data_IF_553388620908
#
_entry.id   IF_553388620908
#
_cell.length_a   1.000
_cell.length_b   1.000
_cell.length_c   1.000
_cell.angle_alpha   90.00
_cell.angle_beta   90.00
_cell.angle_gamma   90.00
#
_symmetry.space_group_name_H-M   'P 1'
#
loop_
_entity.id
_entity.type
_entity.pdbx_description
1 polymer ?
#
# COMPACT_ATOMS: atom_id res chain seq x y z
N UNK A 1 16.40 6.47 -28.95
CA UNK A 1 17.61 5.00 -28.14
C UNK A 1 17.38 5.11 -26.68
N UNK A 2 17.79 6.00 -26.41
CA UNK A 2 17.79 6.01 -24.58
C UNK A 2 16.24 5.87 -23.91
N UNK A 3 14.86 5.91 -24.50
CA UNK A 3 13.80 6.00 -23.61
C UNK A 3 13.57 4.42 -23.96
N UNK A 4 13.12 4.32 -25.56
CA UNK A 4 13.07 2.65 -25.48
C UNK A 4 13.70 1.86 -24.71
N UNK A 5 14.94 1.83 -24.61
CA UNK A 5 15.52 0.79 -23.70
C UNK A 5 15.30 1.15 -22.34
N UNK A 6 14.56 2.39 -22.35
CA UNK A 6 14.30 2.42 -20.46
C UNK A 6 12.78 1.47 -20.50
N UNK A 7 12.12 1.73 -21.44
CA UNK A 7 10.50 0.64 -21.22
C UNK A 7 10.94 0.15 -21.53
N UNK A 8 11.81 -0.80 -21.95
CA UNK A 8 11.99 -2.52 -22.01
C UNK A 8 12.48 -2.61 -20.89
N UNK A 9 13.49 -2.14 -20.12
CA UNK A 9 14.15 -2.39 -18.89
C UNK A 9 12.71 -2.74 -17.68
N UNK A 10 12.55 -1.40 -17.70
CA UNK A 10 11.22 -1.70 -16.72
C UNK A 10 9.98 -2.98 -16.96
N UNK A 11 9.84 -2.75 -18.60
CA UNK A 11 9.14 -3.84 -19.01
C UNK A 11 9.74 -5.35 -18.22
N UNK A 12 10.68 -5.74 -18.36
CA UNK A 12 11.69 -6.40 -18.06
C UNK A 12 11.60 -7.02 -16.16
N UNK A 13 11.73 -5.86 -15.62
CA UNK A 13 11.71 -5.44 -14.19
C UNK A 13 10.31 -6.20 -13.69
N UNK A 14 9.38 -5.57 -14.26
CA UNK A 14 7.98 -6.01 -13.73
C UNK A 14 7.74 -7.40 -14.00
N UNK A 15 8.46 -8.15 -15.07
CA UNK A 15 8.09 -9.34 -15.64
C UNK A 15 8.57 -10.56 -14.37
N UNK A 16 10.29 -9.70 -14.19
CA UNK A 16 10.53 -10.78 -13.18
C UNK A 16 10.27 -10.38 -12.08
N UNK A 17 9.67 -9.45 -11.38
CA UNK A 17 9.50 -9.25 -9.68
C UNK A 17 7.90 -9.67 -10.17
N UNK A 18 6.85 -10.09 -10.93
CA UNK A 18 5.70 -10.90 -11.43
C UNK A 18 6.07 -12.35 -10.81
N UNK A 19 6.71 -12.55 -11.57
CA UNK A 19 7.49 -14.50 -11.55
C UNK A 19 8.22 -14.34 -10.16
N UNK A 20 8.89 -14.16 -9.60
CA UNK A 20 9.25 -13.91 -8.70
C UNK A 20 7.70 -14.10 -7.21
N UNK A 21 6.86 -13.01 -7.28
CA UNK A 21 5.42 -13.49 -6.23
C UNK A 21 4.91 -14.91 -6.61
N UNK A 22 5.18 -14.68 -7.87
CA UNK A 22 4.27 -16.08 -8.05
C UNK A 22 4.91 -17.29 -7.81
N UNK A 23 5.94 -17.68 -8.17
CA UNK A 23 6.52 -18.48 -7.40
C UNK A 23 6.92 -18.80 -6.01
N UNK A 24 7.22 -17.95 -5.03
CA UNK A 24 8.19 -17.26 -3.95
C UNK A 24 7.10 -17.04 -3.15
N UNK A 25 5.84 -16.07 -2.93
CA UNK A 25 5.20 -15.81 -2.35
C UNK A 25 3.94 -16.75 -2.60
N UNK A 26 3.44 -17.39 -3.62
CA UNK A 26 2.34 -17.99 -3.64
C UNK A 26 2.44 -19.07 -4.07
N UNK A 27 3.48 -19.87 -4.36
CA UNK A 27 4.29 -21.24 -4.53
C UNK A 27 3.88 -21.68 -5.25
N UNK A 28 3.33 -21.14 -6.59
CA UNK A 28 2.75 -21.87 -7.63
C UNK A 28 3.95 -22.80 -8.59
N UNK A 29 3.63 -23.87 -9.43
CA UNK A 29 4.44 -24.41 -10.25
C UNK A 29 5.37 -23.71 -11.52
N UNK A 30 6.20 -24.52 -11.94
CA UNK A 30 6.77 -23.80 -12.60
C UNK A 30 6.18 -23.89 -14.05
N UNK A 31 6.03 -24.96 -14.38
CA UNK A 31 4.68 -25.11 -15.17
C UNK A 31 3.51 -24.24 -15.49
N UNK A 32 2.90 -23.95 -14.29
CA UNK A 32 1.66 -23.16 -14.28
C UNK A 32 2.08 -21.60 -14.38
N UNK A 33 3.14 -21.30 -13.98
CA UNK A 33 3.88 -20.12 -14.23
C UNK A 33 3.95 -19.75 -16.02
N UNK A 34 4.90 -20.97 -16.84
CA UNK A 34 4.80 -20.43 -17.89
C UNK A 34 3.84 -20.31 -18.69
N UNK A 35 2.96 -21.24 -18.16
CA UNK A 35 1.32 -21.22 -19.15
C UNK A 35 0.63 -19.93 -18.92
N UNK A 36 0.86 -18.96 -17.31
CA UNK A 36 0.01 -17.86 -17.38
C UNK A 36 0.90 -16.65 -17.58
N UNK A 37 2.30 -17.01 -17.49
CA UNK A 37 2.97 -15.64 -18.47
C UNK A 37 3.31 -15.89 -19.86
N UNK A 38 3.03 -16.73 -20.31
CA UNK A 38 2.94 -17.31 -21.59
C UNK A 38 4.89 -17.36 -22.01
N UNK A 39 5.46 -17.54 -20.95
CA UNK A 39 6.89 -17.50 -20.91
C UNK A 39 7.71 -19.10 -21.03
N UNK A 40 8.85 -18.98 -21.50
CA UNK A 40 9.84 -20.50 -21.55
C UNK A 40 9.97 -20.30 -20.07
N UNK A 41 10.38 -21.74 -19.56
CA UNK A 41 11.22 -22.47 -18.52
C UNK A 41 12.52 -21.21 -18.03
N UNK A 42 13.58 -21.39 -19.22
CA UNK A 42 14.40 -20.75 -18.93
C UNK A 42 14.36 -18.98 -18.73
N UNK A 43 13.05 -18.18 -19.12
CA UNK A 43 12.79 -16.97 -18.62
C UNK A 43 12.55 -17.07 -17.70
N UNK A 44 11.96 -18.13 -16.75
CA UNK A 44 11.29 -18.54 -15.47
C UNK A 44 12.40 -18.14 -14.56
N UNK A 45 13.44 -19.19 -14.96
CA UNK A 45 14.39 -19.87 -13.66
C UNK A 45 15.33 -17.99 -14.06
N UNK A 46 15.70 -17.84 -15.22
CA UNK A 46 16.75 -16.33 -15.61
C UNK A 46 16.11 -15.17 -14.75
N UNK A 47 14.16 -15.08 -14.75
CA UNK A 47 14.04 -13.83 -13.75
C UNK A 47 13.98 -14.14 -12.56
N UNK A 48 13.67 -15.20 -12.04
CA UNK A 48 14.08 -15.16 -10.65
C UNK A 48 15.31 -15.21 -10.21
N UNK A 49 16.52 -15.79 -10.62
CA UNK A 49 17.77 -15.54 -10.67
C UNK A 49 18.39 -14.04 -10.49
N UNK A 50 17.69 -13.65 -11.44
CA UNK A 50 17.98 -11.92 -11.85
C UNK A 50 17.18 -11.31 -10.75
N UNK A 51 16.03 -11.16 -10.24
CA UNK A 51 15.22 -10.30 -9.62
C UNK A 51 15.71 -10.40 -8.47
N UNK A 52 15.83 -11.87 -7.51
CA UNK A 52 17.01 -11.93 -6.01
C UNK A 52 18.28 -11.27 -6.20
N UNK A 53 19.09 -11.35 -7.26
CA UNK A 53 20.41 -10.70 -7.44
C UNK A 53 20.34 -9.33 -7.55
N UNK A 54 19.16 -8.83 -8.21
CA UNK A 54 19.45 -7.48 -8.70
C UNK A 54 18.48 -6.60 -7.30
N UNK A 55 17.74 -7.31 -6.40
CA UNK A 55 16.80 -6.43 -5.45
C UNK A 55 16.95 -7.42 -3.99
N UNK A 56 17.72 -7.56 -3.59
CA UNK A 56 18.21 -8.56 -2.40
C UNK A 56 17.27 -7.93 -0.97
N UNK A 57 17.01 -6.89 -0.86
CA UNK A 57 16.64 -5.74 0.00
C UNK A 57 14.76 -5.84 -0.34
N UNK A 58 14.38 -6.02 -1.29
CA UNK A 58 13.02 -6.20 -2.03
C UNK A 58 12.65 -7.50 -1.85
N UNK A 59 13.45 -8.93 -1.75
CA UNK A 59 13.14 -10.11 -1.76
C UNK A 59 12.97 -10.65 -0.51
N UNK A 60 13.90 -9.54 0.38
CA UNK A 60 13.86 -9.91 2.04
C UNK A 60 12.77 -9.28 2.25
N UNK A 61 11.72 -7.88 2.21
CA UNK A 61 10.74 -7.31 2.17
C UNK A 61 9.67 -8.46 1.85
N UNK A 62 9.88 -9.08 0.86
CA UNK A 62 8.60 -9.81 0.08
C UNK A 62 8.62 -10.88 0.96
N UNK A 63 9.22 -11.78 1.25
CA UNK A 63 9.82 -12.99 2.17
C UNK A 63 8.91 -12.66 3.37
N UNK A 64 9.47 -11.88 4.00
CA UNK A 64 8.66 -11.79 5.04
C UNK A 64 6.98 -11.48 5.34
N UNK A 65 6.33 -10.49 3.81
CA UNK A 65 5.13 -10.55 4.13
C UNK A 65 4.21 -12.10 3.27
N UNK A 66 5.05 -12.34 2.75
CA UNK A 66 4.61 -14.11 1.87
C UNK A 66 3.87 -15.22 2.91
N UNK A 67 4.61 -14.73 4.39
CA UNK A 67 4.75 -15.78 5.41
C UNK A 67 3.20 -16.08 6.14
N UNK A 68 2.68 -15.05 6.11
CA UNK A 68 1.40 -15.26 7.37
C UNK A 68 0.50 -14.06 6.75
N UNK A 69 -0.26 -14.30 5.64
CA UNK A 69 -2.04 -13.27 5.82
C UNK A 69 -2.92 -14.43 6.28
N UNK A 70 -3.29 -14.40 7.66
CA UNK A 70 -3.96 -15.54 8.70
C UNK A 70 -5.56 -14.84 8.09
N UNK A 71 -6.54 -15.39 8.29
CA UNK A 71 -7.83 -14.87 8.72
C UNK A 71 -7.95 -13.94 10.25
N UNK A 72 -7.05 -14.08 11.19
CA UNK A 72 -6.96 -13.54 11.71
C UNK A 72 -6.70 -12.33 11.50
N UNK A 73 -5.52 -11.75 11.45
CA UNK A 73 -4.89 -10.39 10.36
C UNK A 73 -6.21 -9.94 9.70
N UNK A 74 -6.73 -10.22 9.05
CA UNK A 74 -7.74 -9.41 8.53
C UNK A 74 -9.05 -9.09 9.68
N UNK A 75 -8.84 -9.88 10.83
CA UNK A 75 -10.31 -9.67 12.14
C UNK A 75 -9.08 -8.47 12.17
N UNK A 76 -8.68 -8.30 12.98
CA UNK A 76 -7.49 -7.27 13.10
C UNK A 76 -7.50 -5.88 12.46
N UNK A 77 -7.50 -6.11 11.21
CA UNK A 77 -7.35 -4.78 10.32
C UNK A 77 -9.00 -4.46 10.56
N UNK A 78 -10.22 -5.09 10.04
CA UNK A 78 -11.37 -4.94 10.00
C UNK A 78 -11.82 -3.92 11.78
N UNK A 79 -11.35 -4.20 12.66
CA UNK A 79 -11.32 -3.78 13.76
C UNK A 79 -10.58 -2.58 13.87
N UNK A 80 -9.24 -2.78 13.61
CA UNK A 80 -8.63 -1.18 13.38
C UNK A 80 -9.33 0.03 12.21
N UNK A 81 -9.95 -0.69 11.57
CA UNK A 81 -11.19 0.21 10.41
C UNK A 81 -11.69 0.67 11.27
N UNK A 82 -12.30 -0.16 11.84
CA UNK A 82 -13.93 0.29 12.90
C UNK A 82 -12.96 1.32 13.91
N UNK A 83 -12.08 0.93 14.70
CA UNK A 83 -11.64 1.93 15.73
C UNK A 83 -11.73 3.59 14.84
N UNK A 84 -10.34 3.41 14.04
CA UNK A 84 -10.43 4.89 12.92
C UNK A 84 -11.42 5.78 12.69
N UNK A 85 -12.50 4.80 11.96
CA UNK A 85 -13.87 5.65 11.99
C UNK A 85 -14.38 6.32 13.06
N UNK A 86 -14.53 5.51 13.64
CA UNK A 86 -14.89 5.48 15.57
C UNK A 86 -14.67 7.21 16.06
N UNK A 87 -13.41 7.04 15.58
CA UNK A 87 -12.18 8.32 16.16
C UNK A 87 -12.29 9.37 15.14
N UNK A 88 -12.29 8.94 13.91
CA UNK A 88 -12.96 10.19 13.08
C UNK A 88 -14.23 10.66 12.98
N UNK A 89 -15.11 9.98 13.53
CA UNK A 89 -16.58 10.78 13.62
C UNK A 89 -16.58 11.69 14.99
N UNK A 90 -15.56 11.22 15.76
CA UNK A 90 -15.85 12.04 17.22
C UNK A 90 -15.22 13.08 17.11
N UNK A 91 -14.19 13.14 16.39
CA UNK A 91 -12.99 13.97 15.67
C UNK A 91 -13.71 15.24 14.85
N UNK A 92 -14.78 14.63 13.58
CA UNK A 92 -15.73 15.73 13.28
C UNK A 92 -16.73 16.40 14.01
N UNK A 93 -16.93 15.72 14.71
CA UNK A 93 -18.60 16.09 16.09
C UNK A 93 -18.25 16.99 16.61
N UNK A 94 -16.57 16.74 16.92
CA UNK A 94 -15.91 18.10 17.91
C UNK A 94 -15.45 19.32 16.87
N UNK A 95 -14.85 18.93 15.52
CA UNK A 95 -15.14 20.14 15.36
C UNK A 95 -16.14 20.92 14.81
N UNK A 96 -17.26 20.37 14.20
CA UNK A 96 -18.37 20.85 13.99
C UNK A 96 -18.72 21.46 15.28
N UNK A 97 -18.99 21.01 16.56
CA UNK A 97 -19.07 21.78 17.67
C UNK A 97 -18.44 23.22 17.87
N UNK A 98 -16.90 22.95 17.56
CA UNK A 98 -16.32 24.49 17.93
C UNK A 98 -16.67 25.17 16.99
N UNK A 99 -17.06 25.16 15.63
CA UNK A 99 -17.51 26.10 14.80
C UNK A 99 -19.22 26.50 14.74
N UNK A 100 -19.55 25.50 15.54
CA UNK A 100 -21.24 26.17 16.35
C UNK A 100 -20.96 27.45 17.33
N UNK A 101 -20.06 27.24 17.95
CA UNK A 101 -19.63 28.08 19.38
C UNK A 101 -18.85 29.38 18.97
N UNK A 102 -18.17 29.14 18.11
CA UNK A 102 -17.48 30.70 17.61
C UNK A 102 -18.46 31.02 16.60
N UNK A 103 -19.37 30.29 16.33
CA UNK A 103 -20.40 30.96 15.41
C UNK A 103 -21.33 31.96 16.23
N UNK A 104 -21.60 31.31 17.43
CA UNK A 104 -22.56 31.13 18.84
C UNK A 104 -21.98 33.32 19.14
N UNK A 105 -20.75 32.58 20.16
CA UNK A 105 -19.93 33.89 20.40
C UNK A 105 -20.35 35.15 19.27
N UNK A 106 -19.86 35.01 18.36
CA UNK A 106 -19.67 36.60 17.26
C UNK A 106 -21.56 36.97 17.47
N UNK A 107 -22.47 35.61 17.55
CA UNK A 107 -23.67 36.19 17.00
C UNK A 107 -23.95 36.66 19.02
N UNK A 108 -24.20 36.09 19.91
CA UNK A 108 -24.42 36.62 20.65
C UNK A 108 -23.77 37.55 21.90
N UNK A 109 -22.33 37.85 21.40
CA UNK A 109 -21.40 38.68 21.99
C UNK A 109 -20.99 39.63 21.61
N UNK A 110 -20.96 39.11 19.64
CA UNK A 110 -20.20 40.21 19.08
C UNK A 110 -18.50 40.21 18.94
N UNK A 111 -18.18 39.39 19.63
CA UNK A 111 -16.82 38.27 20.25
C UNK A 111 -16.29 37.36 18.60
N UNK A 112 -15.14 37.68 17.44
CA UNK A 112 -14.58 37.32 16.74
C UNK A 112 -13.41 36.62 17.66
N UNK A 113 -13.93 35.00 17.91
CA UNK A 113 -12.91 33.97 18.58
C UNK A 113 -11.87 33.62 17.36
N UNK A 114 -12.52 33.49 16.34
CA UNK A 114 -11.39 33.17 14.71
C UNK A 114 -10.05 34.42 15.19
N UNK A 115 -9.84 35.42 15.16
CA UNK A 115 -9.03 36.30 15.85
C UNK A 115 -8.03 36.56 16.66
N UNK A 116 -8.14 36.10 17.77
CA UNK A 116 -7.45 35.99 19.03
C UNK A 116 -6.55 35.33 19.34
N UNK A 117 -6.37 34.17 18.54
CA UNK A 117 -4.81 33.77 17.96
C UNK A 117 -3.63 34.01 17.58
N UNK A 118 -3.35 34.66 16.84
CA UNK A 118 -2.33 35.69 16.09
C UNK A 118 -1.67 37.09 17.52
N UNK A 119 -0.81 36.12 17.72
CA UNK A 119 0.57 37.14 18.29
C UNK A 119 1.52 36.22 18.26
#
# INVERSE_FOLDING_TARGET
>A
MREQNYQQKRVQYSRNEEIYRLRVIEGLEISSIMEKMHVSRVTVYRSLSTFERDNPKQVEQMKKQGKNVTPEDYKELLKEISELKKSLAQERLRADFYEEMVAFGKEVYGIDLKKAGTK
#
